data_IF_336512027202
#
_entry.id   IF_336512027202
#
_cell.length_a   1.000
_cell.length_b   1.000
_cell.length_c   1.000
_cell.angle_alpha   90.00
_cell.angle_beta   90.00
_cell.angle_gamma   90.00
#
_symmetry.space_group_name_H-M   'P 1'
#
loop_
_entity.id
_entity.type
_entity.pdbx_description
1 polymer ?
#
# COMPACT_ATOMS: atom_id res chain seq x y z
N UNK A 1 18.49 4.42 -74.38
CA UNK A 1 17.64 5.70 -73.25
C UNK A 1 16.44 5.12 -72.89
N UNK A 2 16.23 4.90 -71.23
CA UNK A 2 14.96 4.55 -70.68
C UNK A 2 14.07 5.78 -70.50
N UNK A 3 13.53 5.90 -71.10
CA UNK A 3 12.36 6.58 -71.05
C UNK A 3 11.35 5.87 -70.78
N UNK A 4 10.70 5.57 -69.09
CA UNK A 4 9.79 4.68 -68.53
C UNK A 4 8.72 5.92 -68.17
N UNK A 5 7.51 5.47 -68.44
CA UNK A 5 6.33 6.39 -67.33
C UNK A 5 6.87 6.15 -65.82
N UNK A 6 7.06 7.50 -64.96
CA UNK A 6 6.79 7.46 -63.73
C UNK A 6 8.10 8.20 -62.85
N UNK A 7 9.31 8.63 -63.83
CA UNK A 7 10.37 8.95 -63.63
C UNK A 7 10.06 10.84 -63.46
N UNK A 8 10.48 11.60 -62.23
CA UNK A 8 10.18 12.33 -61.84
C UNK A 8 12.13 13.25 -61.80
N UNK A 9 12.33 14.47 -62.78
CA UNK A 9 13.83 14.85 -62.87
C UNK A 9 13.87 15.86 -62.10
N UNK A 10 15.00 16.13 -61.55
CA UNK A 10 15.32 17.18 -60.78
C UNK A 10 14.98 19.05 -61.47
N UNK A 11 14.04 19.60 -61.59
CA UNK A 11 13.78 21.06 -62.68
C UNK A 11 13.68 20.50 -64.10
N UNK A 12 14.52 21.36 -64.92
CA UNK A 12 15.05 21.08 -66.19
C UNK A 12 16.73 20.16 -66.48
N UNK A 13 16.95 19.32 -65.72
CA UNK A 13 18.42 18.33 -65.54
C UNK A 13 17.68 16.74 -65.49
N UNK A 14 18.96 16.18 -66.62
CA UNK A 14 18.35 15.00 -66.95
C UNK A 14 18.87 13.86 -65.80
N UNK A 15 18.80 14.69 -64.31
CA UNK A 15 18.93 14.10 -63.31
C UNK A 15 17.50 13.21 -62.55
N UNK A 16 17.76 11.91 -62.43
CA UNK A 16 16.53 11.93 -61.65
C UNK A 16 16.31 11.94 -60.25
N UNK A 17 15.44 12.50 -59.79
CA UNK A 17 14.93 13.16 -58.30
C UNK A 17 15.45 11.78 -57.44
N UNK A 18 15.95 11.58 -56.76
CA UNK A 18 16.04 10.52 -55.70
C UNK A 18 15.50 11.06 -54.31
N UNK A 19 14.65 10.69 -53.93
CA UNK A 19 14.03 11.26 -52.51
C UNK A 19 15.19 10.52 -51.59
N UNK A 20 16.09 11.57 -50.83
CA UNK A 20 17.04 11.60 -49.93
C UNK A 20 16.24 10.54 -49.17
N UNK A 21 17.60 9.20 -48.82
CA UNK A 21 16.84 8.37 -47.44
C UNK A 21 17.05 9.78 -46.16
N UNK A 22 15.64 9.61 -45.65
CA UNK A 22 14.95 10.37 -44.12
C UNK A 22 16.63 10.08 -43.05
N UNK A 23 18.16 10.65 -43.57
CA UNK A 23 18.85 10.32 -42.15
C UNK A 23 18.73 11.12 -41.26
N UNK A 24 18.92 10.52 -40.01
CA UNK A 24 18.73 11.03 -38.80
C UNK A 24 19.73 12.40 -38.55
N UNK A 25 18.95 13.61 -38.48
CA UNK A 25 19.69 14.75 -38.35
C UNK A 25 21.25 14.82 -37.41
N UNK A 26 22.14 15.37 -37.95
CA UNK A 26 23.59 15.17 -37.16
C UNK A 26 22.74 16.92 -35.87
N UNK A 27 23.56 15.97 -34.90
CA UNK A 27 23.11 16.63 -33.46
C UNK A 27 23.77 18.10 -33.13
N UNK A 28 24.88 18.08 -34.34
CA UNK A 28 25.28 19.83 -34.46
C UNK A 28 24.68 20.90 -35.35
N UNK A 29 23.17 19.64 -35.99
CA UNK A 29 22.15 20.99 -36.62
C UNK A 29 21.30 21.25 -35.65
N UNK A 30 21.16 21.36 -34.12
CA UNK A 30 20.70 22.12 -33.02
C UNK A 30 21.37 22.77 -31.93
N UNK A 31 21.85 23.60 -32.29
CA UNK A 31 23.12 24.04 -31.40
C UNK A 31 22.08 24.57 -30.33
N UNK A 32 22.72 24.46 -29.11
CA UNK A 32 21.61 24.77 -27.68
C UNK A 32 20.42 24.28 -27.37
N UNK A 33 20.45 22.88 -28.25
CA UNK A 33 19.05 22.52 -27.44
C UNK A 33 19.31 20.28 -27.35
N UNK A 34 20.16 20.32 -27.87
CA UNK A 34 20.62 18.67 -27.48
C UNK A 34 22.37 19.05 -27.13
N UNK A 35 22.31 18.18 -26.29
CA UNK A 35 23.54 17.53 -25.62
C UNK A 35 23.98 15.93 -26.01
N UNK A 36 25.15 15.80 -25.98
CA UNK A 36 25.83 14.90 -26.44
C UNK A 36 25.23 13.62 -25.10
N UNK A 37 24.54 12.57 -25.59
CA UNK A 37 24.26 11.91 -24.31
C UNK A 37 25.60 11.42 -23.52
N UNK A 38 26.81 10.67 -24.40
CA UNK A 38 28.02 10.39 -23.46
C UNK A 38 29.32 11.77 -23.80
N UNK A 39 30.06 12.15 -22.73
CA UNK A 39 29.62 12.15 -21.27
C UNK A 39 28.79 12.75 -20.42
N UNK A 40 28.07 13.64 -21.59
CA UNK A 40 27.60 15.15 -20.82
C UNK A 40 26.39 14.87 -20.01
N UNK A 41 25.33 14.19 -20.80
CA UNK A 41 24.03 13.59 -20.22
C UNK A 41 23.69 13.10 -19.40
N UNK A 42 24.72 11.42 -19.58
CA UNK A 42 24.77 10.46 -18.36
C UNK A 42 25.68 11.48 -17.29
N UNK A 43 26.62 12.33 -17.06
CA UNK A 43 27.61 12.41 -15.84
C UNK A 43 26.06 13.54 -15.18
N UNK A 44 25.48 14.03 -15.55
CA UNK A 44 24.31 14.84 -14.94
C UNK A 44 23.35 14.00 -14.44
N UNK A 45 23.48 12.89 -15.11
CA UNK A 45 21.69 11.99 -14.70
C UNK A 45 22.61 11.27 -13.54
N UNK A 46 23.98 10.95 -13.68
CA UNK A 46 24.57 9.84 -12.21
C UNK A 46 24.94 11.10 -11.33
N UNK A 47 25.15 12.40 -11.51
CA UNK A 47 25.11 13.25 -10.31
C UNK A 47 23.81 13.38 -9.44
N UNK A 48 22.42 13.92 -10.25
CA UNK A 48 21.22 14.02 -9.95
C UNK A 48 20.67 12.55 -9.46
N UNK A 49 21.18 11.35 -9.53
CA UNK A 49 20.90 10.21 -8.69
C UNK A 49 21.59 10.14 -7.72
N UNK A 50 22.76 10.46 -7.37
CA UNK A 50 23.93 10.56 -6.60
C UNK A 50 23.03 11.18 -5.22
N UNK A 51 22.97 12.68 -6.21
CA UNK A 51 22.38 13.33 -4.66
C UNK A 51 21.08 13.12 -4.30
N UNK A 52 19.58 12.16 -5.27
CA UNK A 52 18.63 11.56 -4.88
C UNK A 52 18.86 10.87 -3.71
N UNK A 53 19.42 9.18 -4.38
CA UNK A 53 20.30 8.73 -3.47
C UNK A 53 20.24 8.82 -1.89
N UNK A 54 21.32 9.59 -2.01
CA UNK A 54 21.89 10.17 -1.02
C UNK A 54 20.81 10.91 0.49
N UNK A 55 19.78 11.37 -0.15
CA UNK A 55 18.24 12.74 0.13
C UNK A 55 17.81 10.90 0.07
N UNK A 56 17.66 10.31 -0.15
CA UNK A 56 16.65 9.41 0.48
C UNK A 56 16.89 8.14 1.62
N UNK A 57 18.72 7.88 1.54
CA UNK A 57 19.47 7.35 2.46
C UNK A 57 18.97 8.19 3.42
N UNK A 58 19.37 9.58 3.59
CA UNK A 58 19.00 10.44 5.18
C UNK A 58 18.12 10.08 4.78
N UNK A 59 16.57 10.49 4.69
CA UNK A 59 15.02 10.40 4.95
C UNK A 59 15.05 8.76 5.58
N UNK A 60 15.53 7.73 4.50
CA UNK A 60 15.57 6.40 5.41
C UNK A 60 15.91 5.97 7.24
N UNK A 61 17.33 7.04 7.03
CA UNK A 61 17.74 7.23 8.46
C UNK A 61 16.92 7.97 9.14
N UNK A 62 16.60 8.69 8.94
CA UNK A 62 15.72 9.74 9.79
C UNK A 62 14.21 9.52 10.56
N UNK A 63 13.78 8.56 9.29
CA UNK A 63 12.56 7.87 9.71
C UNK A 63 12.40 6.62 9.41
N UNK A 64 12.55 5.97 10.15
CA UNK A 64 12.80 4.40 10.06
C UNK A 64 10.91 4.23 9.48
N UNK A 65 10.87 2.89 8.96
CA UNK A 65 9.58 2.25 8.10
C UNK A 65 8.68 2.09 9.53
N UNK A 66 7.85 2.67 9.22
CA UNK A 66 6.18 2.31 10.27
C UNK A 66 5.73 0.74 10.25
N UNK A 67 6.60 0.37 10.50
CA UNK A 67 6.47 -1.38 10.40
C UNK A 67 5.41 -1.68 11.98
N UNK A 68 4.50 -2.37 11.98
CA UNK A 68 3.08 -2.66 12.39
C UNK A 68 3.37 -4.58 12.78
N UNK A 69 3.00 -4.69 13.66
CA UNK A 69 2.87 -5.96 14.44
C UNK A 69 2.55 -7.23 13.52
N UNK A 70 3.13 -7.78 13.47
CA UNK A 70 3.51 -9.44 13.20
C UNK A 70 1.56 -9.68 12.35
N UNK A 71 1.23 -9.66 10.94
CA UNK A 71 -0.10 -9.80 10.30
C UNK A 71 -0.74 -11.09 11.35
N UNK A 72 -2.23 -11.57 12.07
CA UNK A 72 -2.62 -12.17 12.46
C UNK A 72 -3.68 -12.65 12.06
N UNK A 73 -3.97 -14.11 11.47
CA UNK A 73 -5.15 -14.33 10.58
C UNK A 73 -6.51 -14.54 11.50
N UNK A 74 -6.02 -14.71 12.93
CA UNK A 74 -7.09 -14.95 14.16
C UNK A 74 -7.92 -13.55 14.48
N UNK A 75 -7.52 -12.37 14.04
CA UNK A 75 -7.73 -11.14 13.89
C UNK A 75 -8.44 -10.52 13.47
N UNK A 76 -9.80 -10.20 13.41
CA UNK A 76 -10.85 -9.82 12.78
C UNK A 76 -10.97 -8.28 12.89
N UNK A 77 -10.11 -8.03 14.14
CA UNK A 77 -10.82 -6.10 14.69
C UNK A 77 -9.91 -5.45 13.67
N UNK A 78 -8.70 -6.18 13.03
CA UNK A 78 -7.57 -5.08 12.81
C UNK A 78 -8.44 -4.58 11.43
N UNK A 79 -8.03 -3.03 11.02
CA UNK A 79 -8.53 -2.54 10.11
C UNK A 79 -7.25 -1.92 9.39
N UNK A 80 -6.88 -2.70 8.08
CA UNK A 80 -5.74 -2.44 7.17
C UNK A 80 -5.66 -1.23 6.85
N UNK A 81 -5.06 0.12 6.61
CA UNK A 81 -5.17 1.19 6.04
C UNK A 81 -3.76 0.81 5.07
N UNK A 82 -3.78 1.24 3.62
CA UNK A 82 -2.93 1.50 2.68
C UNK A 82 -1.82 2.42 2.79
N UNK A 83 -0.99 2.08 2.23
CA UNK A 83 0.03 3.01 2.07
C UNK A 83 -0.56 4.60 1.20
N UNK A 84 0.39 5.49 1.34
CA UNK A 84 0.19 7.06 1.01
C UNK A 84 -0.65 6.95 -0.65
N UNK A 85 0.26 6.32 -1.04
CA UNK A 85 0.11 6.55 -2.76
C UNK A 85 -1.14 5.56 -3.16
N UNK A 86 -2.18 5.26 -2.05
CA UNK A 86 -3.53 4.50 -2.53
C UNK A 86 -4.62 5.09 -2.10
N UNK A 87 -4.20 6.13 -1.16
CA UNK A 87 -5.05 6.64 0.18
C UNK A 87 -6.27 7.61 -0.91
N UNK A 88 -6.01 7.58 -1.91
CA UNK A 88 -6.88 8.66 -3.31
C UNK A 88 -7.96 6.91 -3.68
N UNK A 89 -7.21 5.95 -4.17
CA UNK A 89 -8.71 5.15 -4.28
C UNK A 89 -9.16 4.35 -2.91
N UNK A 90 -8.25 4.41 -1.99
CA UNK A 90 -8.87 4.30 -0.82
C UNK A 90 -10.21 5.04 -0.58
N UNK A 91 -10.36 6.15 -0.37
CA UNK A 91 -11.13 7.25 -0.17
C UNK A 91 -12.28 7.11 -1.64
N UNK A 92 -11.88 6.95 -2.56
CA UNK A 92 -12.95 6.58 -3.81
C UNK A 92 -13.69 5.08 -2.86
N UNK A 93 -13.47 4.41 -2.80
CA UNK A 93 -13.92 3.35 -2.04
C UNK A 93 -15.30 3.39 -0.96
N UNK A 94 -14.19 4.53 0.32
CA UNK A 94 -15.26 4.70 1.33
C UNK A 94 -16.65 5.46 0.55
N UNK A 95 -16.83 6.10 -0.40
CA UNK A 95 -18.22 6.47 -0.74
C UNK A 95 -19.27 5.93 -1.04
N UNK A 96 -20.37 5.74 -0.93
CA UNK A 96 -21.25 5.10 -0.97
C UNK A 96 -22.18 4.85 -2.16
N UNK A 97 -21.61 5.47 -3.39
CA UNK A 97 -21.53 5.13 -4.48
C UNK A 97 -20.25 4.19 -5.23
N UNK A 98 -19.09 3.59 -4.25
CA UNK A 98 -18.29 3.21 -4.86
C UNK A 98 -17.93 1.94 -3.84
N UNK A 99 -18.67 1.79 -2.69
CA UNK A 99 -18.91 1.06 -1.93
C UNK A 99 -19.55 0.12 -1.62
N UNK A 100 -20.07 -1.21 -0.44
CA UNK A 100 -21.25 -1.87 -0.51
C UNK A 100 -21.48 -2.98 -1.99
N UNK A 101 -22.73 -2.78 -2.05
CA UNK A 101 -22.82 -3.28 -3.35
C UNK A 101 -22.91 -3.17 -4.43
N UNK A 102 -21.61 -1.98 -4.75
CA UNK A 102 -21.19 -1.47 -5.75
C UNK A 102 -19.76 -1.68 -5.61
N UNK A 103 -18.89 -2.54 -4.62
CA UNK A 103 -17.55 -2.41 -4.02
C UNK A 103 -16.97 -2.70 -5.59
N UNK A 104 -17.36 -4.01 -5.88
CA UNK A 104 -16.72 -4.49 -7.67
C UNK A 104 -16.77 -2.78 -8.65
N UNK A 105 -17.42 -2.36 -8.53
CA UNK A 105 -17.45 -0.98 -9.23
C UNK A 105 -16.42 -0.12 -8.79
N UNK A 106 -16.44 0.42 -7.73
CA UNK A 106 -15.50 1.12 -7.14
C UNK A 106 -13.64 0.33 -7.53
N UNK A 107 -13.56 -0.78 -6.62
CA UNK A 107 -12.36 -0.99 -6.49
C UNK A 107 -11.65 -1.75 -8.17
N UNK A 108 -12.62 -1.92 -9.20
CA UNK A 108 -12.08 -2.83 -10.17
C UNK A 108 -12.19 -1.41 -11.64
N UNK A 109 -13.71 -1.33 -12.04
CA UNK A 109 -14.58 -0.52 -12.90
C UNK A 109 -13.53 0.82 -12.97
N UNK A 110 -13.67 1.56 -11.79
CA UNK A 110 -13.34 2.89 -11.93
C UNK A 110 -11.99 2.74 -12.02
N UNK A 111 -10.91 2.77 -11.67
CA UNK A 111 -9.42 2.64 -12.05
C UNK A 111 -9.20 1.95 -12.93
N UNK A 112 -9.78 0.75 -13.57
CA UNK A 112 -9.93 0.15 -15.30
C UNK A 112 -9.99 1.04 -16.08
N UNK A 113 -11.30 2.03 -15.91
CA UNK A 113 -11.50 2.83 -16.65
C UNK A 113 -10.51 4.07 -16.93
N UNK A 114 -9.74 4.63 -15.77
CA UNK A 114 -9.05 5.65 -15.55
C UNK A 114 -7.42 5.38 -16.25
N UNK A 115 -7.23 3.62 -16.10
CA UNK A 115 -6.10 3.72 -16.47
C UNK A 115 -6.04 3.06 -18.21
N UNK A 116 -7.62 2.48 -18.34
CA UNK A 116 -7.46 2.47 -19.60
C UNK A 116 -7.93 3.78 -20.87
N UNK A 117 -8.14 4.90 -20.20
CA UNK A 117 -8.27 5.93 -20.94
C UNK A 117 -6.49 6.65 -20.78
N UNK A 118 -6.16 6.44 -20.00
CA UNK A 118 -4.59 6.82 -20.02
C UNK A 118 -3.94 6.15 -21.27
N UNK A 119 -4.22 4.58 -21.41
CA UNK A 119 -3.54 3.44 -22.31
C UNK A 119 -3.74 3.82 -23.73
N UNK A 120 -5.59 4.35 -23.83
CA UNK A 120 -5.77 4.58 -25.34
C UNK A 120 -5.75 5.94 -25.17
N UNK A 121 -5.15 6.96 -24.44
CA UNK A 121 -4.67 8.42 -24.43
C UNK A 121 -3.75 8.57 -25.97
N UNK A 122 -2.91 8.02 -26.84
CA UNK A 122 -2.61 7.97 -27.64
C UNK A 122 -3.47 8.24 -29.09
N UNK A 123 -4.83 7.51 -28.77
CA UNK A 123 -5.63 7.42 -29.64
C UNK A 123 -7.18 8.16 -29.42
N UNK A 124 -7.06 8.79 -27.98
CA UNK A 124 -8.43 9.81 -27.74
C UNK A 124 -7.75 11.16 -28.42
N UNK A 125 -6.61 11.26 -27.86
CA UNK A 125 -5.73 12.37 -28.45
C UNK A 125 -4.99 12.89 -29.74
N UNK A 126 -6.03 12.92 -30.69
CA UNK A 126 -4.88 12.46 -32.29
C UNK A 126 -4.92 14.05 -32.33
N UNK A 127 -4.67 15.13 -31.88
CA UNK A 127 -4.22 16.05 -32.46
C UNK A 127 -3.23 16.39 -32.44
N UNK A 128 -2.37 17.42 -33.42
CA UNK A 128 -1.08 17.63 -34.07
C UNK A 128 -0.10 18.02 -32.92
N UNK A 129 -0.38 18.85 -32.47
CA UNK A 129 0.02 19.37 -31.52
C UNK A 129 0.65 18.96 -29.92
N UNK A 130 1.57 18.62 -30.18
CA UNK A 130 2.38 17.94 -28.32
C UNK A 130 2.06 18.89 -27.28
N UNK A 131 2.44 20.20 -27.34
CA UNK A 131 2.31 21.02 -26.27
C UNK A 131 1.14 20.91 -25.50
N UNK A 132 1.10 20.78 -23.81
CA UNK A 132 0.28 20.62 -23.07
C UNK A 132 -1.01 22.06 -23.55
N UNK A 133 -0.46 23.33 -23.25
CA UNK A 133 -0.83 24.34 -23.99
C UNK A 133 -1.76 24.66 -24.69
N UNK A 134 -1.39 23.71 -25.92
CA UNK A 134 -2.28 23.68 -27.03
C UNK A 134 -3.29 22.49 -26.93
N UNK A 135 -3.64 22.07 -25.93
CA UNK A 135 -4.33 20.77 -25.94
C UNK A 135 -5.09 20.75 -24.93
N UNK A 136 -6.15 21.73 -24.83
CA UNK A 136 -6.73 22.10 -23.40
C UNK A 136 -7.95 21.13 -22.97
N UNK A 137 -8.01 20.29 -23.87
CA UNK A 137 -9.16 18.89 -22.98
C UNK A 137 -8.10 18.41 -22.08
N UNK A 138 -7.26 17.37 -23.28
CA UNK A 138 -6.32 16.28 -22.34
C UNK A 138 -5.86 17.52 -21.22
N UNK A 139 -5.06 18.48 -21.41
CA UNK A 139 -4.59 19.01 -20.29
C UNK A 139 -5.30 19.14 -19.24
N UNK A 140 -6.89 19.72 -19.33
CA UNK A 140 -7.90 19.67 -18.28
C UNK A 140 -8.05 18.84 -18.02
N UNK A 141 -8.57 17.49 -18.62
CA UNK A 141 -8.93 16.28 -17.99
C UNK A 141 -7.95 15.71 -17.00
N UNK A 142 -6.36 16.23 -17.51
CA UNK A 142 -5.21 15.49 -16.47
C UNK A 142 -4.86 16.10 -15.35
N UNK A 143 -4.88 17.26 -15.33
CA UNK A 143 -5.01 18.49 -14.17
C UNK A 143 -6.16 17.95 -13.26
N UNK A 144 -7.58 17.71 -13.56
CA UNK A 144 -8.53 16.98 -12.98
C UNK A 144 -8.50 16.22 -11.92
N UNK A 145 -7.99 14.88 -12.42
CA UNK A 145 -7.37 13.68 -12.40
C UNK A 145 -6.27 13.88 -11.16
N UNK A 146 -5.28 15.22 -11.53
CA UNK A 146 -4.14 14.98 -9.99
C UNK A 146 -4.86 16.18 -9.46
N UNK A 147 -5.52 16.78 -9.51
CA UNK A 147 -7.00 17.34 -8.26
C UNK A 147 -7.70 16.77 -7.42
N UNK A 148 -8.67 15.80 -8.05
CA UNK A 148 -9.10 14.09 -7.97
C UNK A 148 -7.94 13.76 -6.93
N UNK A 149 -7.33 13.06 -7.37
CA UNK A 149 -6.20 12.21 -6.66
C UNK A 149 -5.54 12.83 -5.18
N UNK A 150 -5.48 14.63 -5.21
CA UNK A 150 -4.91 15.01 -4.17
C UNK A 150 -5.84 15.59 -3.02
N UNK A 151 -7.13 15.61 -3.27
CA UNK A 151 -8.64 16.59 -2.97
C UNK A 151 -8.59 14.87 -2.05
N UNK A 152 -8.62 13.30 -2.83
CA UNK A 152 -9.23 12.52 -2.31
C UNK A 152 -8.40 11.80 -1.07
N UNK A 153 -6.86 12.01 -1.28
CA UNK A 153 -5.70 11.76 -0.35
C UNK A 153 -5.68 12.84 0.73
N UNK A 154 -5.75 13.77 0.17
CA UNK A 154 -6.38 14.79 1.47
C UNK A 154 -7.17 14.54 2.57
N UNK A 155 -8.06 14.22 1.76
CA UNK A 155 -9.60 13.75 2.83
C UNK A 155 -9.05 12.54 3.62
N UNK A 156 -9.03 11.71 2.58
CA UNK A 156 -8.79 10.46 3.55
C UNK A 156 -7.86 10.62 4.68
N UNK A 157 -6.99 11.34 4.14
CA UNK A 157 -5.45 11.90 5.56
C UNK A 157 -6.15 12.47 6.39
N UNK A 158 -7.21 13.50 6.31
CA UNK A 158 -7.69 14.04 6.84
C UNK A 158 -8.68 13.64 8.02
N UNK A 159 -9.46 12.91 7.51
CA UNK A 159 -10.49 12.19 8.25
C UNK A 159 -10.01 10.74 9.09
N UNK A 160 -9.39 10.52 9.09
CA UNK A 160 -8.43 9.14 9.60
C UNK A 160 -8.42 9.62 10.92
N UNK A 161 -8.63 8.67 11.74
CA UNK A 161 -7.90 8.25 12.91
C UNK A 161 -6.83 7.51 13.46
N UNK A 162 -5.64 8.43 13.07
CA UNK A 162 -4.59 7.73 13.17
C UNK A 162 -3.91 7.85 14.24
N UNK A 163 -4.56 8.09 15.75
CA UNK A 163 -3.88 7.40 16.87
C UNK A 163 -4.91 6.12 17.26
N UNK A 164 -5.94 5.71 16.51
CA UNK A 164 -6.77 4.56 16.25
C UNK A 164 -5.76 3.32 15.95
N UNK A 165 -5.42 3.80 14.56
CA UNK A 165 -4.46 3.13 13.90
C UNK A 165 -3.12 2.81 14.42
N UNK A 166 -2.42 3.29 14.80
CA UNK A 166 -1.04 3.20 15.82
C UNK A 166 -1.14 2.75 16.66
N UNK A 167 -2.19 3.00 17.10
CA UNK A 167 -2.46 1.70 18.39
C UNK A 167 -2.49 0.56 17.90
N UNK A 168 -3.57 0.37 17.60
CA UNK A 168 -4.08 -1.05 16.87
C UNK A 168 -2.40 -1.99 16.09
N UNK A 169 -1.72 -1.02 15.23
CA UNK A 169 -0.70 -1.21 14.54
C UNK A 169 0.81 -1.79 15.73
N UNK A 170 0.39 -0.97 17.12
CA UNK A 170 1.61 -1.26 17.82
C UNK A 170 2.03 -2.92 17.88
N UNK A 171 3.62 -2.89 17.74
CA UNK A 171 4.51 -3.81 18.14
C UNK A 171 4.26 -3.95 19.34
N UNK A 172 3.55 -5.18 20.34
CA UNK A 172 3.68 -5.36 21.99
C UNK A 172 4.49 -7.22 21.70
N UNK A 173 5.45 -7.54 22.37
CA UNK A 173 6.04 -8.14 22.88
C UNK A 173 5.76 -8.52 23.81
N UNK A 174 5.51 -10.23 24.06
CA UNK A 174 4.94 -10.82 25.12
C UNK A 174 5.98 -11.94 25.35
N UNK A 175 5.69 -12.85 26.68
CA UNK A 175 6.30 -13.85 26.86
C UNK A 175 5.35 -15.60 26.67
N UNK A 176 5.12 -15.15 25.39
CA UNK A 176 4.09 -15.87 24.94
C UNK A 176 4.98 -17.15 24.49
N UNK A 177 5.01 -18.46 24.93
CA UNK A 177 5.10 -19.36 24.15
C UNK A 177 4.03 -20.55 23.28
N UNK A 178 3.79 -20.29 22.17
CA UNK A 178 2.95 -20.89 21.46
C UNK A 178 3.40 -22.26 21.17
N UNK A 179 4.41 -22.92 21.71
CA UNK A 179 4.56 -24.20 21.62
C UNK A 179 4.13 -24.85 22.90
N UNK A 180 3.61 -23.97 24.05
CA UNK A 180 2.95 -24.76 24.81
C UNK A 180 1.84 -25.61 24.81
N UNK A 181 1.52 -26.67 25.39
CA UNK A 181 0.40 -27.35 24.89
C UNK A 181 -0.91 -26.86 25.01
N UNK A 182 -0.72 -25.69 26.12
CA UNK A 182 -1.87 -25.29 26.75
C UNK A 182 -2.71 -24.60 25.40
N UNK A 183 -1.64 -23.88 25.00
CA UNK A 183 -1.40 -23.23 23.65
C UNK A 183 -1.80 -23.46 22.33
N UNK A 184 -1.93 -24.41 22.10
CA UNK A 184 -1.84 -25.52 21.23
C UNK A 184 -2.91 -26.28 20.66
N UNK A 185 -3.38 -26.52 22.15
CA UNK A 185 -4.33 -27.70 22.24
C UNK A 185 -5.78 -26.59 22.40
N UNK A 186 -5.84 -25.46 23.44
CA UNK A 186 -7.13 -25.09 23.80
C UNK A 186 -7.07 -23.56 23.30
N UNK A 187 -5.78 -22.94 23.89
CA UNK A 187 -6.15 -21.89 23.23
C UNK A 187 -5.96 -21.18 21.76
N UNK A 188 -5.48 -21.94 20.88
CA UNK A 188 -5.56 -21.67 19.78
C UNK A 188 -6.81 -21.77 19.16
N UNK A 189 -7.42 -22.78 19.58
CA UNK A 189 -8.81 -23.50 18.66
C UNK A 189 -10.14 -22.70 19.61
N UNK A 190 -9.66 -22.15 20.96
CA UNK A 190 -10.99 -21.36 21.64
C UNK A 190 -10.78 -20.25 21.84
N UNK A 191 -9.78 -19.66 21.95
CA UNK A 191 -9.78 -18.13 22.37
C UNK A 191 -9.01 -17.05 21.60
N UNK A 192 -8.35 -17.68 20.31
CA UNK A 192 -7.74 -16.62 19.58
C UNK A 192 -8.38 -16.21 18.49
N UNK A 193 -9.71 -16.65 17.95
CA UNK A 193 -10.42 -16.32 16.94
C UNK A 193 -11.61 -14.42 18.13
N UNK A 194 -11.09 -14.54 19.06
CA UNK A 194 -11.48 -13.31 19.59
C UNK A 194 -10.30 -12.18 20.47
N UNK A 195 -9.07 -13.15 20.97
CA UNK A 195 -8.09 -12.49 21.55
C UNK A 195 -7.02 -12.26 20.91
N UNK A 196 -7.01 -12.92 19.74
CA UNK A 196 -5.77 -12.60 18.45
C UNK A 196 -4.69 -14.41 18.65
N UNK A 197 -4.21 -14.33 17.89
CA UNK A 197 -3.28 -15.72 18.13
C UNK A 197 -1.96 -15.04 19.13
N UNK A 198 -1.69 -13.53 19.30
CA UNK A 198 -0.69 -13.07 20.03
C UNK A 198 -1.21 -12.97 21.55
N UNK A 199 -2.73 -13.07 21.76
CA UNK A 199 -3.52 -12.97 22.85
C UNK A 199 -3.43 -11.31 23.35
N UNK A 200 -3.21 -10.51 22.29
CA UNK A 200 -3.35 -9.07 22.30
C UNK A 200 -4.54 -8.47 22.25
N UNK A 201 -5.40 -9.12 22.14
CA UNK A 201 -6.85 -8.72 22.12
C UNK A 201 -7.70 -8.85 20.13
N UNK A 202 -8.22 -8.36 20.18
CA UNK A 202 -9.03 -8.38 18.54
C UNK A 202 -10.48 -7.85 19.32
N UNK A 203 -11.29 -9.31 18.76
CA UNK A 203 -12.85 -8.49 18.79
C UNK A 203 -13.00 -8.88 20.62
N UNK A 204 -12.05 -9.34 21.19
CA UNK A 204 -12.45 -9.93 22.60
C UNK A 204 -11.04 -8.62 23.55
N UNK A 205 -10.45 -8.67 24.47
CA UNK A 205 -10.01 -7.52 24.99
C UNK A 205 -8.42 -8.46 24.91
N UNK A 206 -7.75 -7.97 25.79
CA UNK A 206 -6.07 -8.28 25.26
C UNK A 206 -5.80 -9.00 26.92
N UNK A 207 -5.05 -10.31 26.36
CA UNK A 207 -5.49 -10.80 27.92
C UNK A 207 -3.87 -11.00 28.47
N UNK A 208 -3.15 -10.23 27.75
CA UNK A 208 -1.71 -10.35 28.30
C UNK A 208 -1.33 -9.13 29.21
N UNK A 209 -2.24 -7.78 29.16
CA UNK A 209 -2.74 -6.59 29.65
C UNK A 209 -3.22 -6.75 30.75
N UNK A 210 -4.48 -7.63 30.96
CA UNK A 210 -6.00 -7.68 31.59
C UNK A 210 -5.23 -7.87 32.76
N UNK A 211 -4.09 -8.77 33.38
CA UNK A 211 -3.32 -8.53 34.31
C UNK A 211 -4.43 -9.12 35.84
N UNK A 212 -5.09 -10.51 35.05
CA UNK A 212 -6.21 -10.63 35.84
C UNK A 212 -5.77 -12.03 36.79
N UNK A 213 -5.77 -12.58 37.95
CA UNK A 213 -5.38 -13.50 38.88
C UNK A 213 -6.29 -14.81 38.13
N UNK A 214 -5.73 -15.82 38.44
CA UNK A 214 -5.88 -16.93 37.69
C UNK A 214 -7.31 -17.29 38.47
N UNK A 215 -7.92 -17.20 39.41
CA UNK A 215 -9.51 -17.52 39.53
C UNK A 215 -10.35 -16.33 39.03
N UNK A 216 -10.01 -15.22 38.40
CA UNK A 216 -10.57 -14.08 38.01
C UNK A 216 -10.57 -14.66 36.39
N UNK A 217 -9.47 -14.78 35.84
CA UNK A 217 -9.56 -15.67 34.49
C UNK A 217 -10.61 -16.52 34.44
N UNK A 218 -10.43 -17.75 35.26
CA UNK A 218 -11.75 -19.00 35.12
C UNK A 218 -13.04 -18.28 35.70
N UNK A 219 -12.97 -17.36 36.62
CA UNK A 219 -14.57 -16.95 36.33
C UNK A 219 -15.02 -16.40 34.83
N UNK A 220 -14.41 -15.78 34.43
CA UNK A 220 -14.79 -15.61 33.03
C UNK A 220 -14.71 -16.59 32.14
N UNK A 221 -14.00 -17.69 32.27
CA UNK A 221 -13.89 -18.57 31.38
C UNK A 221 -15.24 -19.65 31.29
N UNK A 222 -15.58 -20.02 32.29
CA UNK A 222 -16.78 -20.50 33.37
C UNK A 222 -18.08 -20.02 32.38
N UNK A 223 -17.86 -18.64 32.82
CA UNK A 223 -19.06 -18.14 33.11
C UNK A 223 -19.62 -17.26 31.69
N UNK A 224 -18.42 -16.94 30.62
CA UNK A 224 -18.59 -15.61 29.98
C UNK A 224 -19.01 -14.66 30.45
N UNK A 225 -18.29 -13.23 30.04
CA UNK A 225 -18.83 -11.85 30.09
C UNK A 225 -19.05 -11.02 28.70
N UNK A 226 -20.19 -10.98 28.72
CA UNK A 226 -20.76 -9.58 27.26
C UNK A 226 -20.76 -10.76 26.17
N UNK A 227 -20.26 -10.23 25.56
CA UNK A 227 -19.97 -11.33 24.09
C UNK A 227 -19.08 -12.62 24.30
N UNK A 228 -18.22 -12.57 25.09
CA UNK A 228 -17.27 -13.68 25.36
C UNK A 228 -18.45 -15.10 25.94
N UNK A 229 -18.40 -16.11 25.11
CA UNK A 229 -19.29 -17.34 25.57
C UNK A 229 -18.84 -17.93 26.95
N UNK A 230 -19.65 -18.81 27.66
CA UNK A 230 -18.94 -19.74 28.40
C UNK A 230 -18.50 -20.90 27.92
N UNK A 231 -17.76 -21.28 28.66
CA UNK A 231 -16.62 -22.91 28.18
C UNK A 231 -16.97 -23.90 28.77
N UNK A 232 -17.92 -23.72 29.87
CA UNK A 232 -17.78 -24.61 31.39
C UNK A 232 -18.20 -25.72 30.38
N UNK A 233 -18.87 -25.86 29.19
CA UNK A 233 -19.49 -27.34 28.89
C UNK A 233 -18.75 -27.97 27.63
N UNK A 234 -18.10 -27.02 27.03
CA UNK A 234 -17.08 -26.87 26.46
C UNK A 234 -15.54 -28.02 26.59
N UNK A 235 -14.99 -27.03 27.51
CA UNK A 235 -13.75 -27.46 28.21
C UNK A 235 -14.02 -27.99 29.51
N UNK A 236 -13.05 -29.00 30.46
CA UNK A 236 -13.20 -30.06 31.50
C UNK A 236 -12.48 -28.88 32.29
N UNK A 237 -12.88 -28.90 33.27
CA UNK A 237 -12.57 -28.30 35.24
C UNK A 237 -11.06 -28.02 35.01
N UNK A 238 -10.23 -28.94 34.51
CA UNK A 238 -9.00 -28.84 34.72
C UNK A 238 -8.04 -28.28 33.57
N UNK A 239 -8.83 -28.43 32.01
CA UNK A 239 -8.80 -27.61 30.67
C UNK A 239 -8.65 -25.94 31.61
N UNK A 240 -9.52 -25.62 31.93
CA UNK A 240 -9.89 -24.29 32.36
C UNK A 240 -8.96 -23.68 33.46
N UNK A 241 -8.92 -24.93 34.56
CA UNK A 241 -6.98 -24.37 35.13
C UNK A 241 -6.11 -23.99 34.82
N UNK A 242 -5.53 -24.87 33.58
CA UNK A 242 -4.78 -24.84 32.82
C UNK A 242 -4.44 -23.74 31.72
N UNK A 243 -5.71 -22.95 31.24
CA UNK A 243 -6.18 -22.05 30.75
C UNK A 243 -5.92 -20.95 31.59
N UNK A 244 -6.43 -21.14 32.89
CA UNK A 244 -6.80 -19.65 33.96
C UNK A 244 -4.84 -19.13 33.82
N UNK A 245 -4.04 -20.31 34.41
CA UNK A 245 -2.83 -20.58 34.87
C UNK A 245 -1.95 -19.77 33.68
N UNK A 246 -2.45 -20.45 32.33
CA UNK A 246 -1.43 -19.75 31.51
C UNK A 246 -1.85 -18.40 30.88
N UNK A 247 -2.76 -17.93 31.24
CA UNK A 247 -3.26 -16.11 31.06
C UNK A 247 -2.79 -15.94 32.50
N UNK A 248 -2.77 -16.31 33.77
CA UNK A 248 -1.76 -15.25 34.75
C UNK A 248 -0.31 -14.80 34.28
N UNK A 249 0.20 -16.20 33.78
CA UNK A 249 1.63 -15.67 33.62
C UNK A 249 2.23 -15.29 32.62
N UNK A 250 1.30 -14.55 31.62
CA UNK A 250 0.92 -13.54 30.43
C UNK A 250 1.61 -12.26 30.92
N UNK A 251 2.79 -11.88 30.17
CA UNK A 251 3.33 -10.20 30.59
C UNK A 251 3.65 -9.94 29.10
N UNK A 252 3.64 -8.78 29.35
CA UNK A 252 4.12 -7.89 28.08
C UNK A 252 5.34 -7.42 28.63
N UNK A 253 6.72 -8.16 27.52
CA UNK A 253 7.96 -8.09 27.44
C UNK A 253 8.98 -6.63 26.56
N UNK A 254 10.16 -6.37 26.81
CA UNK A 254 10.77 -6.00 26.18
C UNK A 254 11.28 -6.76 24.22
N UNK A 255 12.22 -6.26 23.84
CA UNK A 255 12.15 -6.58 22.52
C UNK A 255 13.52 -8.07 22.47
N UNK A 256 14.27 -7.94 23.85
CA UNK A 256 15.35 -8.96 24.42
C UNK A 256 13.93 -10.19 25.40
N UNK A 257 12.81 -10.15 25.32
CA UNK A 257 12.59 -10.80 26.38
C UNK A 257 12.54 -10.33 27.81
N UNK A 258 12.84 -9.48 28.42
CA UNK A 258 12.79 -8.78 29.94
C UNK A 258 11.50 -8.71 29.81
N UNK A 259 10.74 -8.84 31.03
CA UNK A 259 8.93 -8.03 31.28
C UNK A 259 9.38 -6.94 31.86
N UNK A 260 8.83 -6.03 31.23
CA UNK A 260 8.56 -4.25 31.41
C UNK A 260 8.12 -4.24 32.55
N UNK A 261 8.85 -3.55 33.42
CA UNK A 261 8.36 -3.71 35.20
C UNK A 261 7.30 -3.66 35.24
N UNK A 262 6.36 -3.82 36.19
CA UNK A 262 4.92 -3.94 36.67
C UNK A 262 4.82 -2.28 37.21
#
# INVERSE_FOLDING_TARGET
MHRGKGMKFVGDSRIKSYEKPKLNRDYSEFPGKTESFWPDFLLKEWMTGAVFLVAYLCLTVAHPSPLERIADPSDTGYTPLPDWYFLFLYQILKYTYASGPFNTFGAIVMPGIAFGALMLAPWLDRGPERKWNKRPLASGFMLLAVAIIFYTTWESSHYHDWKKQAAQGKIVFTNLDKKDPTYEKIIKSNCTSCHGGELTGGAGPNLVKANLPAAGVKGFVENGSGAMPSFKDTLTKEQIDEVSKFIEGLEETDENGKPLKK
#
